data_IF_754783509094
#
_entry.id   IF_754783509094
#
_cell.length_a   1.000
_cell.length_b   1.000
_cell.length_c   1.000
_cell.angle_alpha   90.00
_cell.angle_beta   90.00
_cell.angle_gamma   90.00
#
_symmetry.space_group_name_H-M   'P 1'
#
loop_
_entity.id
_entity.type
_entity.pdbx_description
1 polymer ?
#
# COMPACT_ATOMS: atom_id res chain seq x y z
N UNK A 1 5.87 -4.42 -14.25
CA UNK A 1 4.38 -4.22 -14.57
C UNK A 1 4.15 -2.75 -13.53
N UNK A 2 3.57 -1.96 -14.16
CA UNK A 2 3.15 -0.30 -13.15
C UNK A 2 1.88 0.18 -13.38
N UNK A 3 2.36 0.81 -12.21
CA UNK A 3 1.29 1.90 -11.45
C UNK A 3 1.12 3.22 -12.87
N UNK A 4 -0.09 3.16 -13.44
CA UNK A 4 -0.16 4.77 -13.61
C UNK A 4 -1.15 5.49 -12.81
N UNK A 5 -0.56 7.10 -13.57
CA UNK A 5 -2.55 8.10 -12.86
C UNK A 5 -2.19 8.69 -13.89
N UNK A 6 -4.00 9.53 -13.44
CA UNK A 6 -4.07 10.34 -14.49
C UNK A 6 -5.04 11.11 -14.12
N UNK A 7 -5.78 11.72 -14.72
CA UNK A 7 -7.31 12.65 -14.43
C UNK A 7 -8.25 12.23 -15.27
N UNK A 8 -9.77 12.64 -15.04
CA UNK A 8 -10.71 11.69 -15.91
C UNK A 8 -10.86 12.75 -16.85
N UNK A 9 -10.55 14.35 -16.78
CA UNK A 9 -10.41 14.83 -18.44
C UNK A 9 -9.47 14.25 -19.09
N UNK A 10 -8.37 13.94 -19.37
CA UNK A 10 -6.87 13.01 -19.74
C UNK A 10 -8.19 12.28 -20.71
N UNK A 11 -8.74 10.95 -19.98
CA UNK A 11 -8.95 10.21 -20.15
C UNK A 11 -9.94 10.37 -21.46
N UNK A 12 -11.27 11.16 -21.02
CA UNK A 12 -12.24 12.19 -22.07
C UNK A 12 -11.64 12.52 -23.23
N UNK A 13 -10.52 12.77 -23.21
CA UNK A 13 -9.94 13.97 -24.41
C UNK A 13 -8.82 13.02 -25.07
N UNK A 14 -8.68 11.77 -24.93
CA UNK A 14 -7.38 11.33 -24.92
C UNK A 14 -6.55 11.65 -25.27
N UNK A 15 -5.91 12.43 -23.89
CA UNK A 15 -4.92 12.93 -23.70
C UNK A 15 -3.81 11.56 -23.06
N UNK A 16 -4.74 10.40 -22.50
CA UNK A 16 -4.08 9.16 -21.71
C UNK A 16 -4.94 8.20 -22.48
N UNK A 17 -4.32 7.16 -22.96
CA UNK A 17 -4.97 6.05 -23.59
C UNK A 17 -4.45 4.62 -23.08
N UNK A 18 -5.05 4.55 -21.79
CA UNK A 18 -5.40 2.82 -21.80
C UNK A 18 -4.81 2.06 -22.89
N UNK A 19 -4.10 1.23 -22.24
CA UNK A 19 -4.21 0.25 -23.55
C UNK A 19 -5.26 -0.99 -23.16
N UNK A 20 -5.34 -1.91 -24.28
CA UNK A 20 -6.89 -3.06 -23.96
C UNK A 20 -6.55 -3.34 -22.89
N UNK A 21 -5.97 -4.26 -22.11
CA UNK A 21 -5.39 -5.17 -21.72
C UNK A 21 -5.11 -4.35 -20.68
N UNK A 22 -4.79 -3.06 -20.22
CA UNK A 22 -4.73 -2.45 -18.97
C UNK A 22 -6.25 -2.07 -18.29
N UNK A 23 -6.08 -2.01 -16.59
CA UNK A 23 -7.26 -2.28 -15.84
C UNK A 23 -7.27 -0.47 -15.37
N UNK A 24 -8.43 0.38 -15.53
CA UNK A 24 -8.55 1.54 -14.99
C UNK A 24 -9.39 1.82 -14.08
N UNK A 25 -9.19 2.54 -12.69
CA UNK A 25 -9.91 2.07 -11.80
C UNK A 25 -10.31 3.91 -11.20
N UNK A 26 -10.99 4.36 -10.68
CA UNK A 26 -11.56 5.54 -10.47
C UNK A 26 -11.58 5.27 -8.75
N UNK A 27 -10.81 6.31 -8.04
CA UNK A 27 -10.22 6.15 -6.72
C UNK A 27 -10.77 7.81 -6.11
N UNK A 28 -12.37 7.74 -6.65
CA UNK A 28 -13.04 9.31 -6.02
C UNK A 28 -14.12 9.03 -5.12
N UNK A 29 -14.29 10.05 -3.84
CA UNK A 29 -15.65 9.83 -3.06
C UNK A 29 -16.47 9.96 -3.64
N UNK A 30 -16.74 11.24 -4.45
CA UNK A 30 -18.48 11.59 -5.00
C UNK A 30 -18.08 11.22 -6.59
N UNK A 31 -18.58 10.77 -7.15
CA UNK A 31 -18.72 10.06 -8.70
C UNK A 31 -20.06 11.10 -9.11
N UNK A 32 -19.79 10.71 -10.42
CA UNK A 32 -20.78 10.98 -11.35
C UNK A 32 -21.15 9.95 -12.55
N UNK A 33 -22.39 10.11 -12.87
CA UNK A 33 -22.64 9.06 -13.63
C UNK A 33 -22.12 8.44 -14.78
N UNK A 34 -21.43 9.67 -15.67
CA UNK A 34 -20.60 9.52 -16.93
C UNK A 34 -19.66 8.94 -16.79
N UNK A 35 -19.02 8.72 -15.77
CA UNK A 35 -17.42 7.89 -15.32
C UNK A 35 -17.36 6.83 -15.57
N UNK A 36 -18.40 6.14 -15.04
CA UNK A 36 -18.88 4.71 -15.23
C UNK A 36 -18.39 3.91 -16.75
N UNK A 37 -18.79 4.97 -17.67
CA UNK A 37 -18.25 4.59 -19.29
C UNK A 37 -16.46 4.60 -19.82
N UNK A 38 -15.65 5.70 -18.50
CA UNK A 38 -14.54 5.42 -18.91
C UNK A 38 -13.33 4.58 -18.05
N UNK A 39 -13.69 3.95 -17.01
CA UNK A 39 -13.06 3.43 -15.77
C UNK A 39 -14.30 2.07 -15.77
N UNK A 40 -13.30 1.01 -15.40
CA UNK A 40 -14.07 -0.27 -15.22
C UNK A 40 -14.86 -0.23 -13.87
N UNK A 41 -13.87 0.16 -12.63
CA UNK A 41 -14.72 0.62 -11.52
C UNK A 41 -14.42 1.90 -11.02
N UNK A 42 -15.63 2.20 -9.58
CA UNK A 42 -15.04 3.35 -8.67
C UNK A 42 -14.23 2.28 -7.68
N UNK A 43 -13.55 2.35 -6.94
CA UNK A 43 -12.69 2.32 -5.57
C UNK A 43 -13.05 3.46 -4.41
N UNK A 44 -14.03 3.93 -4.36
CA UNK A 44 -14.42 4.88 -3.51
C UNK A 44 -13.51 4.83 -1.62
N UNK A 45 -13.25 3.10 -1.05
CA UNK A 45 -12.60 3.09 0.12
C UNK A 45 -11.08 3.53 -0.07
N UNK A 46 -10.78 3.65 -1.43
CA UNK A 46 -9.11 4.23 -1.51
C UNK A 46 -9.68 5.56 -1.53
N UNK A 47 -10.57 6.10 -1.97
CA UNK A 47 -10.49 7.57 -1.71
C UNK A 47 -10.42 8.47 -0.51
N UNK A 48 -9.93 9.26 -0.43
CA UNK A 48 -9.77 10.27 0.83
C UNK A 48 -11.36 10.08 1.68
N UNK A 49 -10.89 10.15 2.98
CA UNK A 49 -12.32 10.48 4.15
C UNK A 49 -13.28 11.32 3.52
N UNK A 50 -14.09 11.37 3.37
CA UNK A 50 -15.08 12.77 3.46
C UNK A 50 -14.59 13.72 4.23
N UNK A 51 -13.91 13.90 5.28
CA UNK A 51 -14.12 14.92 6.36
C UNK A 51 -12.45 15.44 5.73
N UNK A 52 -11.58 14.64 5.52
CA UNK A 52 -10.66 15.32 4.89
C UNK A 52 -10.50 15.71 3.59
N UNK A 53 -11.26 15.07 3.13
CA UNK A 53 -11.51 15.78 1.92
C UNK A 53 -12.50 16.98 1.80
N UNK A 54 -13.64 16.86 2.35
CA UNK A 54 -14.42 18.67 2.55
C UNK A 54 -13.36 19.63 3.15
N UNK A 55 -12.85 19.32 3.97
CA UNK A 55 -11.57 20.40 4.83
C UNK A 55 -10.59 20.60 3.96
N UNK A 56 -10.07 19.77 2.94
CA UNK A 56 -9.25 19.76 1.90
C UNK A 56 -9.71 20.99 1.49
N UNK A 57 -10.94 21.00 0.26
CA UNK A 57 -12.20 21.90 -0.26
C UNK A 57 -11.94 23.49 0.20
N UNK A 58 -12.47 23.20 1.78
CA UNK A 58 -12.66 24.56 2.27
C UNK A 58 -11.35 25.31 2.12
N UNK A 59 -10.48 24.97 2.92
CA UNK A 59 -9.08 25.23 2.70
C UNK A 59 -8.90 25.71 1.16
N UNK A 60 -8.94 25.23 0.57
CA UNK A 60 -8.55 26.03 -0.67
C UNK A 60 -9.35 26.75 -1.31
N UNK A 61 -10.87 26.29 -1.71
CA UNK A 61 -11.46 27.53 -1.83
C UNK A 61 -11.38 28.99 -0.97
N UNK A 62 -11.13 29.04 0.15
CA UNK A 62 -10.71 30.14 1.09
C UNK A 62 -9.19 30.98 0.49
N UNK A 63 -8.54 30.05 0.19
CA UNK A 63 -7.15 30.22 -0.45
C UNK A 63 -6.98 30.75 -1.61
N UNK A 64 -8.39 30.63 -2.31
CA UNK A 64 -8.50 30.98 -3.63
C UNK A 64 -9.09 32.31 -3.81
N UNK A 65 -9.87 32.68 -2.74
CA UNK A 65 -10.85 33.87 -2.40
C UNK A 65 -9.72 34.50 -1.68
N UNK A 66 -8.80 34.32 -0.69
CA UNK A 66 -7.35 35.26 -0.55
C UNK A 66 -6.44 35.63 -1.56
N UNK A 67 -6.66 34.89 -3.19
CA UNK A 67 -5.80 35.16 -4.19
C UNK A 67 -4.19 34.65 -3.87
N UNK A 68 -4.59 33.49 -2.81
CA UNK A 68 -2.89 32.74 -3.06
C UNK A 68 -2.57 32.02 -4.53
N UNK A 69 -1.66 32.55 -4.79
CA UNK A 69 -0.86 31.77 -6.22
C UNK A 69 -1.04 29.81 -6.19
N UNK A 70 -1.15 29.36 -5.09
CA UNK A 70 -1.12 27.67 -5.16
C UNK A 70 -2.12 27.18 -4.04
N UNK A 71 -3.53 27.26 -4.22
CA UNK A 71 -4.42 27.07 -3.30
C UNK A 71 -4.28 25.80 -2.50
N UNK A 72 -4.36 24.80 -4.10
CA UNK A 72 -3.87 23.42 -3.56
C UNK A 72 -2.71 23.16 -2.52
N UNK A 73 -1.76 23.87 -2.75
CA UNK A 73 -0.40 23.50 -1.74
C UNK A 73 -0.89 24.18 -0.11
N UNK A 74 -1.34 25.32 -0.04
CA UNK A 74 -1.98 25.89 0.93
C UNK A 74 -2.93 24.67 1.73
N UNK A 75 -3.80 24.61 1.01
CA UNK A 75 -4.59 23.22 1.58
C UNK A 75 -4.00 21.93 2.15
N UNK A 76 -3.28 21.22 1.43
CA UNK A 76 -2.89 20.76 1.41
C UNK A 76 -1.81 20.46 2.56
N UNK A 77 -1.23 21.83 2.51
CA UNK A 77 -0.07 22.03 3.98
C UNK A 77 -0.66 21.96 5.57
N UNK A 78 -2.25 22.82 5.08
CA UNK A 78 -3.13 23.26 6.22
C UNK A 78 -3.67 22.33 6.96
N UNK A 79 -4.45 21.50 6.20
CA UNK A 79 -4.89 20.00 7.00
C UNK A 79 -4.35 18.78 6.97
N UNK A 80 -2.66 18.68 6.60
CA UNK A 80 -1.71 18.01 7.39
C UNK A 80 -2.23 16.30 5.99
N UNK A 81 -2.58 16.96 4.87
CA UNK A 81 -3.80 16.29 4.21
C UNK A 81 -2.41 14.54 3.51
N UNK A 82 -1.52 14.39 3.43
CA UNK A 82 -0.43 13.75 3.16
C UNK A 82 -0.43 12.67 4.43
N UNK A 83 -0.68 12.81 5.70
CA UNK A 83 -0.24 12.41 6.80
C UNK A 83 -1.41 11.43 7.09
N UNK A 84 -2.56 12.34 6.96
CA UNK A 84 -3.60 11.83 7.51
C UNK A 84 -4.11 10.45 6.31
N UNK A 85 -4.10 10.58 4.87
CA UNK A 85 -4.48 10.27 3.92
C UNK A 85 -3.74 8.60 4.27
N UNK A 86 -2.00 8.70 4.45
CA UNK A 86 -1.25 7.43 4.67
C UNK A 86 -1.78 6.81 5.66
N UNK A 87 -2.30 7.63 6.84
CA UNK A 87 -2.77 6.71 7.90
C UNK A 87 -4.39 6.40 7.74
N UNK A 88 -5.17 6.84 6.43
CA UNK A 88 -6.28 6.20 6.20
C UNK A 88 -5.80 4.80 5.60
N UNK A 89 -4.73 5.08 4.27
CA UNK A 89 -4.31 3.59 3.41
C UNK A 89 -4.26 2.78 4.28
N UNK A 90 -3.49 2.67 5.31
CA UNK A 90 -3.35 1.77 6.86
C UNK A 90 -4.69 0.83 7.23
N UNK A 91 -5.49 1.87 7.07
CA UNK A 91 -7.24 1.01 7.35
C UNK A 91 -7.71 0.46 6.85
N UNK A 92 -7.40 0.51 5.33
CA UNK A 92 -7.89 -0.23 3.97
C UNK A 92 -6.93 -0.96 3.45
N UNK A 93 -5.54 -1.30 4.13
CA UNK A 93 -4.99 -2.30 3.61
C UNK A 93 -5.14 -3.42 2.69
N UNK A 94 -6.06 -4.17 3.26
CA UNK A 94 -6.67 -5.19 2.14
C UNK A 94 -7.06 -4.69 1.60
N UNK A 95 -7.42 -3.82 1.07
CA UNK A 95 -8.33 -2.56 -0.26
C UNK A 95 -6.91 -2.84 -1.21
N UNK A 96 -5.92 -1.95 -1.07
CA UNK A 96 -4.63 -1.61 -1.63
C UNK A 96 -3.63 -2.90 -1.54
N UNK A 97 -3.57 -4.38 -0.99
CA UNK A 97 -3.14 -5.28 -1.47
C UNK A 97 -3.93 -5.84 -3.03
N UNK A 98 -5.16 -5.66 -2.83
CA UNK A 98 -6.27 -6.37 -4.05
C UNK A 98 -5.26 -5.59 -5.16
N UNK A 99 -5.17 -4.20 -5.36
CA UNK A 99 -5.13 -3.44 -6.16
C UNK A 99 -3.39 -3.91 -6.37
N UNK A 100 -2.53 -4.12 -5.81
CA UNK A 100 -1.32 -4.17 -5.80
C UNK A 100 -0.71 -5.92 -6.80
N UNK A 101 -1.92 -6.62 -5.76
CA UNK A 101 -1.83 -8.33 -6.73
C UNK A 101 -2.77 -7.61 -8.46
N UNK A 102 -3.53 -7.10 -8.57
CA UNK A 102 -3.98 -6.94 -9.51
C UNK A 102 -2.58 -6.24 -10.51
N UNK A 103 -2.03 -4.97 -9.81
CA UNK A 103 -0.45 -4.34 -10.30
C UNK A 103 0.50 -5.05 -10.93
N UNK A 104 0.57 -6.20 -10.06
CA UNK A 104 1.23 -7.43 -10.63
C UNK A 104 1.68 -7.59 -11.52
N UNK A 105 0.02 -7.98 -12.11
CA UNK A 105 -0.08 -8.85 -13.52
C UNK A 105 -0.54 -8.21 -14.64
N UNK A 106 -1.18 -6.63 -14.24
CA UNK A 106 -1.40 -5.64 -15.20
C UNK A 106 -1.32 -4.29 -15.23
N UNK A 107 -0.83 -3.90 -15.95
CA UNK A 107 -1.15 -1.90 -15.91
C UNK A 107 -2.50 -1.73 -15.04
N UNK A 108 -2.07 -1.02 -14.30
CA UNK A 108 -3.04 -0.39 -13.37
C UNK A 108 -3.04 1.22 -13.53
N UNK A 109 -4.47 1.73 -14.25
CA UNK A 109 -4.48 2.95 -13.81
C UNK A 109 -5.53 3.80 -12.57
N UNK A 110 -4.72 4.62 -12.23
CA UNK A 110 -5.55 5.61 -11.03
C UNK A 110 -5.79 7.13 -11.64
N UNK A 111 -7.50 6.77 -11.58
CA UNK A 111 -8.11 8.24 -12.32
C UNK A 111 -8.51 8.92 -10.66
N UNK A 112 -8.51 10.46 -10.90
CA UNK A 112 -8.85 11.03 -10.01
C UNK A 112 -9.50 12.55 -10.76
N UNK A 113 -10.61 13.38 -10.00
CA UNK A 113 -10.52 14.61 -11.09
C UNK A 113 -9.40 15.80 -10.86
N UNK A 114 -8.74 15.80 -10.09
CA UNK A 114 -7.43 16.44 -9.87
C UNK A 114 -6.50 16.76 -11.02
N UNK A 115 -6.35 17.90 -11.60
CA UNK A 115 -5.16 17.73 -12.98
C UNK A 115 -4.40 17.91 -12.32
N UNK A 116 -3.57 18.70 -11.34
CA UNK A 116 -2.07 18.54 -10.46
C UNK A 116 -2.07 17.26 -9.75
N UNK A 117 -1.05 16.92 -10.08
CA UNK A 117 -0.52 15.58 -9.38
C UNK A 117 -0.16 15.81 -8.26
N UNK A 118 0.84 16.72 -8.02
CA UNK A 118 1.28 17.00 -6.48
C UNK A 118 0.72 16.86 -5.26
N UNK A 119 -0.18 17.64 -5.58
CA UNK A 119 -1.02 17.76 -4.42
C UNK A 119 -2.70 17.15 -4.37
N UNK A 120 -2.38 15.38 -4.91
CA UNK A 120 -3.55 15.12 -5.31
C UNK A 120 -3.30 13.65 -4.40
N UNK A 121 -3.91 13.07 -3.89
CA UNK A 121 -4.15 11.89 -3.24
C UNK A 121 -3.64 10.41 -4.30
N UNK A 122 -3.97 10.62 -5.68
CA UNK A 122 -3.52 9.58 -6.49
C UNK A 122 -1.89 9.10 -6.40
N UNK A 123 -1.08 10.10 -6.12
CA UNK A 123 -0.18 10.22 -6.28
C UNK A 123 0.57 8.98 -4.64
N UNK A 124 -0.28 9.34 -3.74
CA UNK A 124 0.41 9.38 -2.92
C UNK A 124 -0.34 7.34 -2.71
N UNK A 125 -1.35 6.98 -3.70
CA UNK A 125 -1.86 5.77 -3.47
C UNK A 125 -0.94 5.07 -4.19
N UNK A 126 -0.44 5.49 -5.55
CA UNK A 126 0.43 4.96 -6.30
C UNK A 126 1.77 4.39 -5.60
N UNK A 127 2.19 5.37 -4.42
CA UNK A 127 3.22 5.35 -3.97
C UNK A 127 3.13 4.11 -3.33
N UNK A 128 2.08 3.92 -2.22
CA UNK A 128 1.67 2.78 -1.26
C UNK A 128 1.65 1.62 -2.52
N UNK A 129 0.90 1.64 -3.31
CA UNK A 129 0.86 0.28 -3.73
C UNK A 129 2.19 -0.54 -4.83
N UNK A 130 3.53 0.41 -5.12
CA UNK A 130 4.58 0.43 -5.77
C UNK A 130 5.27 -0.20 -4.46
N UNK A 131 5.28 0.24 -3.29
CA UNK A 131 5.65 -0.05 -2.07
C UNK A 131 5.17 -1.80 -1.86
N UNK A 132 4.05 -2.21 -2.07
CA UNK A 132 3.75 -3.47 -1.72
C UNK A 132 4.37 -4.26 -2.93
N UNK A 133 4.31 -3.81 -4.29
CA UNK A 133 4.76 -4.53 -5.79
C UNK A 133 6.53 -5.10 -5.18
N UNK A 134 7.34 -3.95 -4.54
CA UNK A 134 8.56 -4.32 -4.08
C UNK A 134 8.21 -4.87 -2.88
N UNK A 135 8.00 -4.98 -2.26
CA UNK A 135 7.96 -5.95 -1.20
C UNK A 135 7.79 -7.60 -1.61
N UNK A 136 6.75 -7.73 -2.49
CA UNK A 136 5.99 -8.60 -3.14
C UNK A 136 7.15 -9.24 -4.10
N UNK A 137 8.42 -8.97 -4.89
CA UNK A 137 9.36 -8.73 -5.26
C UNK A 137 10.45 -9.59 -4.53
N UNK A 138 10.59 -8.98 -3.37
CA UNK A 138 11.80 -9.18 -2.35
C UNK A 138 11.27 -10.78 -1.72
N UNK A 139 9.73 -10.95 -1.79
CA UNK A 139 9.46 -11.94 -1.28
C UNK A 139 9.63 -13.37 -1.91
N UNK A 140 9.56 -12.58 -3.60
CA UNK A 140 9.35 -13.85 -4.45
C UNK A 140 10.66 -14.13 -4.68
N UNK A 141 11.80 -13.22 -4.59
CA UNK A 141 13.33 -13.89 -5.00
C UNK A 141 13.87 -14.40 -3.51
N UNK A 142 13.17 -14.19 -2.47
CA UNK A 142 13.73 -14.57 -0.95
C UNK A 142 13.08 -16.02 -1.05
N UNK A 143 12.12 -16.61 -1.67
CA UNK A 143 11.66 -18.04 -1.43
C UNK A 143 11.86 -18.72 -1.91
N UNK A 144 13.34 -18.56 -2.89
CA UNK A 144 13.76 -19.36 -4.12
C UNK A 144 14.85 -19.07 -4.45
N UNK A 145 15.56 -19.56 -3.31
CA UNK A 145 17.20 -20.64 -2.99
C UNK A 145 17.25 -20.79 -2.11
N UNK A 146 16.66 -22.36 -2.14
CA UNK A 146 16.74 -23.57 -1.35
C UNK A 146 18.26 -23.92 -1.12
N UNK A 147 18.89 -23.13 -0.22
CA UNK A 147 20.16 -23.89 0.40
C UNK A 147 20.18 -24.23 1.44
N UNK A 148 19.73 -25.85 1.05
CA UNK A 148 19.93 -26.92 1.77
C UNK A 148 21.43 -26.67 3.05
N UNK A 149 21.09 -26.69 4.00
CA UNK A 149 22.16 -26.72 5.12
C UNK A 149 23.31 -27.43 4.75
N UNK A 150 24.20 -26.81 5.10
CA UNK A 150 25.10 -27.98 4.39
C UNK A 150 25.37 -28.71 5.31
N UNK A 151 25.26 -28.82 6.04
CA UNK A 151 25.60 -29.79 7.80
C UNK A 151 24.49 -30.52 7.95
N UNK A 152 23.26 -30.16 7.44
CA UNK A 152 21.99 -31.09 7.84
C UNK A 152 21.08 -30.99 6.40
N UNK A 153 21.35 -30.88 5.60
CA UNK A 153 20.63 -31.41 4.42
C UNK A 153 18.77 -31.46 4.28
N UNK A 154 18.38 -30.50 5.53
CA UNK A 154 16.98 -30.00 5.37
C UNK A 154 16.91 -28.45 5.06
N UNK A 155 15.61 -28.78 4.03
CA UNK A 155 14.93 -27.86 3.31
C UNK A 155 14.43 -26.46 4.60
N UNK A 156 15.18 -25.62 4.97
CA UNK A 156 14.85 -24.79 5.98
C UNK A 156 13.79 -23.87 5.30
N UNK A 157 12.58 -23.93 5.28
CA UNK A 157 11.68 -23.01 5.08
C UNK A 157 12.01 -21.74 6.21
N UNK A 158 12.68 -21.11 6.10
CA UNK A 158 13.00 -19.66 6.58
C UNK A 158 11.97 -18.98 6.22
N UNK A 159 10.45 -18.73 6.94
CA UNK A 159 9.88 -17.26 6.67
C UNK A 159 9.79 -16.98 8.25
N UNK A 160 10.86 -15.68 8.38
CA UNK A 160 10.74 -14.84 9.35
C UNK A 160 8.75 -14.02 9.85
N UNK A 161 7.82 -14.07 8.76
CA UNK A 161 6.64 -13.89 9.49
C UNK A 161 6.15 -15.00 10.58
N UNK A 162 6.18 -16.38 10.38
CA UNK A 162 5.62 -17.21 11.50
C UNK A 162 6.53 -17.47 13.09
N UNK A 163 7.52 -16.63 13.02
CA UNK A 163 7.92 -16.50 13.94
C UNK A 163 7.68 -15.26 14.71
N UNK A 164 7.44 -14.12 14.45
CA UNK A 164 6.71 -13.24 15.06
C UNK A 164 5.65 -13.56 15.07
N UNK A 165 4.08 -13.88 14.86
CA UNK A 165 3.20 -14.63 15.04
C UNK A 165 3.30 -15.09 16.29
N UNK A 166 3.74 -16.48 16.45
CA UNK A 166 3.79 -17.18 17.89
C UNK A 166 4.75 -16.11 18.46
N UNK A 167 5.19 -15.53 18.64
CA UNK A 167 6.09 -15.11 19.62
C UNK A 167 4.96 -13.82 20.25
N UNK A 168 4.47 -12.83 19.57
CA UNK A 168 3.18 -11.99 19.92
C UNK A 168 2.03 -12.74 20.88
N UNK A 169 1.83 -14.05 20.14
CA UNK A 169 0.91 -14.47 20.90
C UNK A 169 1.40 -15.53 22.27
N UNK A 170 2.13 -15.98 22.41
CA UNK A 170 2.80 -16.56 23.55
C UNK A 170 3.42 -15.39 24.81
N UNK A 171 3.53 -13.71 24.34
CA UNK A 171 3.88 -12.77 25.22
C UNK A 171 2.44 -12.18 25.88
N UNK A 172 1.60 -12.73 25.90
CA UNK A 172 -0.18 -12.59 26.64
C UNK A 172 -0.44 -13.56 27.80
N UNK A 173 0.43 -14.42 27.79
CA UNK A 173 -0.20 -15.53 29.14
C UNK A 173 0.81 -15.87 29.81
N UNK A 174 0.56 -15.85 31.41
CA UNK A 174 1.45 -15.72 31.84
C UNK A 174 1.89 -17.40 32.64
N UNK A 175 1.24 -18.03 32.30
CA UNK A 175 1.74 -19.32 32.76
C UNK A 175 1.62 -20.14 31.53
N UNK A 176 2.27 -19.81 30.19
CA UNK A 176 2.80 -20.86 29.07
C UNK A 176 4.46 -20.94 28.94
N UNK A 177 4.85 -21.16 30.84
CA UNK A 177 6.38 -21.28 30.67
C UNK A 177 6.44 -23.30 30.95
N UNK A 178 5.53 -23.87 30.69
CA UNK A 178 5.28 -25.40 30.52
C UNK A 178 5.79 -26.20 29.07
N UNK A 179 4.87 -25.54 28.36
CA UNK A 179 4.61 -26.08 26.62
C UNK A 179 5.82 -25.96 25.87
N UNK A 180 6.88 -24.54 26.13
CA UNK A 180 7.97 -24.30 25.32
C UNK A 180 9.12 -25.75 24.99
N UNK A 181 8.97 -26.55 26.63
CA UNK A 181 10.25 -27.62 26.62
C UNK A 181 10.07 -28.59 25.73
N UNK A 182 8.68 -28.57 25.51
CA UNK A 182 8.78 -30.16 24.25
C UNK A 182 8.56 -29.84 22.89
N UNK A 183 8.58 -29.05 22.26
CA UNK A 183 8.42 -28.49 21.04
C UNK A 183 9.58 -27.42 20.17
N UNK A 184 10.21 -26.95 21.22
CA UNK A 184 11.38 -26.63 20.84
C UNK A 184 12.73 -27.27 20.85
N UNK A 185 12.88 -28.65 20.74
CA UNK A 185 13.49 -29.80 21.07
C UNK A 185 14.17 -29.87 19.61
N UNK A 186 12.87 -29.69 18.14
CA UNK A 186 12.93 -30.13 17.03
C UNK A 186 13.93 -28.40 16.16
N UNK A 187 13.92 -27.52 16.69
CA UNK A 187 14.24 -26.48 15.90
C UNK A 187 16.08 -26.38 16.27
N UNK A 188 16.60 -26.46 15.49
CA UNK A 188 18.17 -26.78 15.62
C UNK A 188 18.77 -25.78 15.79
N UNK A 189 19.15 -26.00 17.34
CA UNK A 189 20.17 -25.41 18.26
C UNK A 189 21.34 -25.01 18.07
N UNK A 190 21.55 -24.96 16.40
CA UNK A 190 23.10 -24.62 15.90
C UNK A 190 22.80 -23.76 15.07
N UNK A 191 21.69 -22.63 15.19
CA UNK A 191 21.47 -21.70 14.19
C UNK A 191 21.38 -20.21 15.78
N UNK A 192 20.92 -20.31 16.93
CA UNK A 192 21.30 -19.58 17.76
C UNK A 192 22.61 -18.96 18.25
N UNK A 193 23.64 -19.67 17.91
CA UNK A 193 24.65 -19.36 17.92
C UNK A 193 25.62 -18.50 17.54
N UNK A 194 24.81 -17.55 17.11
CA UNK A 194 25.59 -16.48 16.10
C UNK A 194 25.27 -15.07 16.62
N UNK A 195 24.02 -14.80 17.60
CA UNK A 195 23.95 -13.86 18.32
C UNK A 195 24.05 -13.88 19.80
N UNK A 196 25.60 -13.88 20.28
CA UNK A 196 26.00 -14.14 21.62
C UNK A 196 27.39 -13.37 21.65
N UNK A 197 27.84 -12.59 21.47
CA UNK A 197 28.77 -11.77 22.32
C UNK A 197 30.53 -12.51 21.69
N UNK A 198 30.90 -11.10 21.53
CA UNK A 198 32.58 -10.98 22.14
C UNK A 198 33.04 -9.64 22.14
N UNK A 199 33.14 -9.56 23.62
CA UNK A 199 33.79 -8.50 24.66
C UNK A 199 33.93 -7.08 23.76
#
# INVERSE_FOLDING_TARGET
>A
MTVRTTYFWALSNQEAEPAADDVVYSVVRYTQDWIDDLVERNIDALAPPSDLLDAYKQVEDAAEEDGYSNPSQVAWESVNFAERYQQHLTTVDQVVDVVAEQAAETTVWLVCWEKDDRYCHRRLLADAILDRLDDSSLRLTSTGIGRTCPECGIDAICSTREFERTFRLAAREPDARRVLDSDAEHICSNCFAGFGGSR
#
